data_IF_640777392178
#
_entry.id   IF_640777392178
#
_cell.length_a   1.000
_cell.length_b   1.000
_cell.length_c   1.000
_cell.angle_alpha   90.00
_cell.angle_beta   90.00
_cell.angle_gamma   90.00
#
_symmetry.space_group_name_H-M   'P 1'
#
loop_
_entity.id
_entity.type
_entity.pdbx_description
1 polymer ?
#
# COMPACT_ATOMS: atom_id res chain seq x y z
N UNK A 1 5.44 -8.19 -2.92
CA UNK A 1 4.22 -9.25 -3.18
C UNK A 1 3.39 -8.19 -2.09
N UNK A 2 2.59 -7.62 -2.09
CA UNK A 2 1.56 -7.70 -0.72
C UNK A 2 0.42 -8.46 -1.31
N UNK A 3 0.15 -9.44 -0.25
CA UNK A 3 -1.40 -10.07 -0.51
C UNK A 3 -2.53 -9.54 -0.03
N UNK A 4 -3.57 -9.97 -0.14
CA UNK A 4 -5.27 -9.32 0.41
C UNK A 4 -5.19 -9.83 1.88
N UNK A 5 -5.65 -8.71 2.77
CA UNK A 5 -5.74 -8.89 4.19
C UNK A 5 -6.37 -10.30 4.65
N UNK A 6 -5.79 -10.82 5.68
CA UNK A 6 -6.12 -12.53 5.87
C UNK A 6 -5.72 -13.40 5.00
N UNK A 7 -5.02 -13.41 3.94
CA UNK A 7 -4.39 -14.54 3.65
C UNK A 7 -3.00 -15.40 3.67
N UNK A 8 -1.92 -14.05 4.32
CA UNK A 8 -0.86 -14.96 5.58
C UNK A 8 -1.10 -14.35 6.63
N UNK A 9 -1.53 -15.19 7.58
CA UNK A 9 -1.27 -14.83 8.97
C UNK A 9 -0.03 -14.32 9.65
N UNK A 10 -0.74 -13.31 10.13
CA UNK A 10 0.29 -11.96 11.02
C UNK A 10 0.08 -12.09 12.56
N UNK A 11 1.03 -12.88 13.26
CA UNK A 11 1.11 -13.30 14.43
C UNK A 11 2.60 -12.97 14.76
N UNK A 12 3.07 -12.40 15.62
CA UNK A 12 3.81 -12.40 16.37
C UNK A 12 4.44 -13.22 17.66
N UNK A 13 4.83 -14.16 18.10
CA UNK A 13 4.98 -14.80 19.46
C UNK A 13 5.51 -14.14 20.54
N UNK A 14 6.74 -13.21 19.85
CA UNK A 14 7.55 -12.27 20.63
C UNK A 14 7.32 -10.61 21.35
N UNK A 15 5.92 -10.78 20.45
CA UNK A 15 5.44 -9.46 20.45
C UNK A 15 4.84 -9.24 21.77
N UNK A 16 5.02 -7.90 22.64
CA UNK A 16 5.14 -7.70 24.05
C UNK A 16 3.82 -7.42 23.91
N UNK A 17 2.78 -6.64 23.26
CA UNK A 17 1.76 -6.09 23.22
C UNK A 17 0.71 -6.74 21.75
N UNK A 18 -0.76 -6.84 21.37
CA UNK A 18 -1.81 -6.86 20.21
C UNK A 18 -1.37 -5.93 19.40
N UNK A 19 -1.50 -5.82 18.27
CA UNK A 19 -1.53 -5.15 16.82
C UNK A 19 -2.47 -4.20 17.19
N UNK A 20 -2.00 -2.68 17.11
CA UNK A 20 -3.50 -1.90 16.90
C UNK A 20 -4.27 -1.96 15.48
N UNK A 21 -5.49 -0.74 15.48
CA UNK A 21 -6.37 -1.85 14.52
C UNK A 21 -6.05 -1.09 13.54
N UNK A 22 -5.19 0.02 12.77
CA UNK A 22 -4.72 0.55 11.40
C UNK A 22 -3.65 -1.03 11.08
N UNK A 23 -2.88 -1.28 12.09
CA UNK A 23 -1.94 -2.44 11.82
C UNK A 23 -2.48 -3.67 11.62
N UNK A 24 -3.53 -4.16 12.49
CA UNK A 24 -3.82 -5.11 11.72
C UNK A 24 -5.07 -5.11 10.41
N UNK A 25 -5.73 -3.96 9.86
CA UNK A 25 -6.67 -4.21 8.44
C UNK A 25 -5.36 -3.47 7.31
N UNK A 26 -4.33 -2.61 7.41
CA UNK A 26 -3.24 -2.03 6.81
C UNK A 26 -2.13 -3.17 6.28
N UNK A 27 -1.42 -3.47 7.74
CA UNK A 27 -0.72 -4.27 7.57
C UNK A 27 -0.66 -6.08 7.00
N UNK A 28 -0.01 -6.37 6.07
CA UNK A 28 0.19 -7.83 5.78
C UNK A 28 1.71 -8.50 5.24
N UNK A 29 1.69 -9.56 5.40
CA UNK A 29 2.98 -10.36 5.07
C UNK A 29 3.43 -10.82 4.15
N UNK A 30 3.87 -10.56 3.02
CA UNK A 30 3.98 -10.89 2.02
C UNK A 30 5.50 -11.01 1.13
N UNK A 31 6.20 -12.00 0.24
CA UNK A 31 7.36 -12.27 -0.21
C UNK A 31 8.02 -10.90 -1.01
N UNK A 32 9.35 -10.88 -1.06
CA UNK A 32 10.44 -9.77 -2.07
C UNK A 32 10.94 -11.02 -3.05
N UNK A 33 11.06 -11.25 -3.78
CA UNK A 33 11.35 -12.31 -4.92
C UNK A 33 11.83 -11.57 -6.07
N UNK A 34 13.11 -12.28 -6.63
CA UNK A 34 13.81 -12.18 -8.10
C UNK A 34 12.53 -12.54 -9.49
N UNK A 35 11.56 -12.89 -9.21
CA UNK A 35 10.80 -13.81 -10.41
C UNK A 35 9.02 -13.82 -9.69
N UNK A 36 8.22 -14.02 -10.52
CA UNK A 36 7.01 -14.19 -10.08
C UNK A 36 6.31 -15.72 -10.26
N UNK A 37 7.76 -16.91 -10.79
CA UNK A 37 7.72 -18.24 -9.88
C UNK A 37 7.94 -18.04 -8.96
N UNK A 38 9.00 -17.47 -7.51
CA UNK A 38 9.28 -17.52 -6.61
C UNK A 38 8.37 -16.60 -5.64
N UNK A 39 7.75 -15.62 -6.66
CA UNK A 39 6.70 -15.36 -5.75
C UNK A 39 5.35 -16.18 -5.21
N UNK A 40 5.38 -16.64 -6.09
CA UNK A 40 4.13 -17.27 -6.01
C UNK A 40 4.23 -18.63 -5.44
N UNK A 41 5.24 -19.49 -5.12
CA UNK A 41 5.84 -20.45 -4.23
C UNK A 41 6.06 -19.96 -3.12
N UNK A 42 6.88 -18.56 -2.78
CA UNK A 42 6.69 -17.96 -1.67
C UNK A 42 5.56 -17.80 -0.84
N UNK A 43 4.66 -17.36 -1.71
CA UNK A 43 2.89 -16.83 -1.19
C UNK A 43 2.19 -18.52 -0.61
N UNK A 44 2.48 -19.44 -1.32
CA UNK A 44 1.57 -20.92 -1.04
C UNK A 44 2.32 -21.34 0.15
N UNK A 45 3.67 -21.02 0.44
CA UNK A 45 4.53 -21.63 1.67
C UNK A 45 4.16 -20.86 2.81
N UNK A 46 3.91 -18.99 2.68
CA UNK A 46 3.16 -18.50 3.82
C UNK A 46 2.07 -18.52 4.14
N UNK A 47 1.46 -18.82 3.43
CA UNK A 47 -0.28 -18.94 3.59
C UNK A 47 -0.61 -20.34 3.95
N UNK A 48 -0.15 -20.86 5.22
CA UNK A 48 -0.35 -21.89 5.66
C UNK A 48 -1.72 -21.35 6.73
N UNK A 49 -2.71 -22.21 7.40
CA UNK A 49 -3.70 -22.00 8.64
C UNK A 49 -2.73 -21.40 9.77
N UNK A 50 -3.24 -20.32 10.19
CA UNK A 50 -2.96 -20.00 11.84
C UNK A 50 -4.35 -19.15 12.21
N UNK A 51 -4.88 -19.95 12.99
CA UNK A 51 -5.99 -18.86 13.66
C UNK A 51 -5.77 -18.12 15.08
N UNK A 52 -4.15 -18.23 15.20
CA UNK A 52 -4.08 -16.74 16.25
C UNK A 52 -3.87 -15.62 15.55
N UNK A 53 -4.04 -15.01 13.77
CA UNK A 53 -4.28 -14.14 13.67
C UNK A 53 -6.38 -14.15 13.49
N UNK A 54 -6.66 -13.12 13.97
CA UNK A 54 -8.47 -12.86 14.11
C UNK A 54 -8.64 -12.44 12.59
N UNK A 55 -7.88 -12.04 11.57
CA UNK A 55 -8.13 -11.33 10.42
C UNK A 55 -7.46 -12.93 9.10
N UNK A 56 -7.05 -13.72 9.54
CA UNK A 56 -6.94 -14.86 8.81
C UNK A 56 -8.08 -15.59 8.35
N UNK A 57 -8.42 -15.94 7.18
CA UNK A 57 -8.98 -16.66 5.82
C UNK A 57 -8.80 -17.67 5.29
N UNK A 58 -9.36 -18.88 5.07
CA UNK A 58 -8.93 -19.62 4.52
C UNK A 58 -9.19 -19.73 3.05
N UNK A 59 -9.10 -18.63 2.81
CA UNK A 59 -9.26 -18.30 1.25
C UNK A 59 -8.55 -19.28 0.65
N UNK A 60 -9.01 -19.64 -1.12
CA UNK A 60 -8.36 -20.63 -1.91
C UNK A 60 -7.04 -19.05 -2.81
N UNK A 61 -6.12 -20.01 -2.92
CA UNK A 61 -4.73 -19.47 -3.40
C UNK A 61 -5.20 -19.53 -5.05
N UNK A 62 -5.53 -20.21 -5.73
CA UNK A 62 -6.22 -20.12 -6.79
C UNK A 62 -7.97 -19.77 -6.79
N UNK A 63 -8.31 -18.71 -7.44
CA UNK A 63 -9.62 -18.15 -7.60
C UNK A 63 -9.95 -19.03 -9.20
N UNK A 64 -11.32 -18.74 -9.63
CA UNK A 64 -11.66 -18.41 -11.03
C UNK A 64 -10.98 -17.79 -11.60
N UNK A 65 -10.66 -17.82 -13.07
CA UNK A 65 -10.02 -17.52 -13.79
C UNK A 65 -10.80 -16.07 -14.31
N UNK A 66 -9.75 -14.87 -14.73
CA UNK A 66 -10.73 -13.72 -15.12
C UNK A 66 -11.55 -13.54 -16.42
N UNK A 67 -12.59 -12.94 -16.77
CA UNK A 67 -13.44 -13.49 -18.12
C UNK A 67 -12.38 -12.95 -19.55
N UNK A 68 -12.04 -13.66 -20.48
CA UNK A 68 -11.16 -12.65 -21.53
C UNK A 68 -12.21 -12.13 -22.49
N UNK A 69 -11.09 -10.91 -23.53
CA UNK A 69 -10.55 -9.94 -22.92
C UNK A 69 -10.74 -9.45 -21.34
N UNK A 70 -9.88 -9.00 -20.88
CA UNK A 70 -9.89 -8.73 -19.54
C UNK A 70 -9.23 -7.39 -19.24
N UNK A 71 -10.01 -6.28 -18.77
CA UNK A 71 -9.73 -4.87 -18.87
C UNK A 71 -8.80 -4.45 -17.70
N UNK A 72 -8.15 -3.94 -18.24
CA UNK A 72 -6.70 -2.97 -17.06
C UNK A 72 -6.94 -1.43 -17.03
N UNK A 73 -6.77 -1.24 -15.89
CA UNK A 73 -7.05 0.20 -16.14
C UNK A 73 -5.37 0.75 -15.91
N UNK A 74 -4.80 1.86 -16.52
CA UNK A 74 -3.82 1.92 -16.63
C UNK A 74 -3.14 3.65 -16.21
N UNK A 75 -3.08 3.57 -14.78
CA UNK A 75 -2.52 5.05 -13.99
C UNK A 75 -0.98 5.70 -14.46
N UNK A 76 -1.38 6.61 -15.40
CA UNK A 76 -0.45 7.19 -16.26
C UNK A 76 -0.53 8.90 -15.60
N UNK A 77 -1.63 9.30 -15.06
CA UNK A 77 -1.81 10.77 -14.58
C UNK A 77 -2.84 10.93 -13.28
N UNK A 78 -2.21 11.47 -12.30
CA UNK A 78 -3.36 11.59 -11.20
C UNK A 78 -3.32 13.31 -10.82
N UNK A 79 -4.63 13.71 -10.83
CA UNK A 79 -4.83 15.28 -10.38
C UNK A 79 -4.36 16.11 -9.67
N UNK A 80 -3.26 17.06 -9.78
CA UNK A 80 -2.16 17.40 -8.64
C UNK A 80 -1.22 16.81 -8.41
N UNK A 81 -0.69 15.52 -8.95
CA UNK A 81 0.70 15.01 -8.85
C UNK A 81 1.38 15.04 -9.53
N UNK A 82 3.04 15.32 -9.50
CA UNK A 82 3.59 15.42 -10.50
C UNK A 82 4.50 13.62 -10.29
N UNK A 83 4.49 13.21 -11.68
CA UNK A 83 4.94 11.78 -11.81
C UNK A 83 6.13 11.53 -12.57
N UNK A 84 7.42 10.88 -12.07
CA UNK A 84 7.98 11.53 -13.04
C UNK A 84 8.14 10.69 -14.41
N UNK A 85 8.67 11.41 -15.90
CA UNK A 85 8.33 10.79 -17.05
C UNK A 85 9.08 9.24 -17.35
N UNK A 86 10.14 8.86 -16.66
CA UNK A 86 10.47 7.83 -16.78
C UNK A 86 9.62 6.65 -15.75
N UNK A 87 8.70 6.57 -14.54
CA UNK A 87 8.11 6.08 -14.16
C UNK A 87 6.32 6.00 -15.03
N UNK A 88 6.12 7.54 -16.14
CA UNK A 88 4.77 6.81 -16.75
C UNK A 88 5.20 6.50 -17.64
N UNK A 89 6.92 6.00 -18.52
CA UNK A 89 7.34 5.86 -19.31
C UNK A 89 7.12 3.75 -19.26
N UNK A 90 7.29 3.70 -17.92
CA UNK A 90 7.40 1.91 -17.10
C UNK A 90 6.33 1.60 -17.38
N UNK A 91 5.13 2.51 -17.11
CA UNK A 91 3.93 1.82 -16.24
C UNK A 91 3.60 1.67 -17.89
N UNK A 92 2.99 2.88 -18.97
CA UNK A 92 3.07 2.51 -20.27
C UNK A 92 3.27 1.90 -21.18
N UNK A 93 4.97 1.27 -20.57
CA UNK A 93 5.56 0.15 -21.20
C UNK A 93 4.48 -1.32 -20.76
N UNK A 94 4.39 -1.23 -19.46
CA UNK A 94 3.88 -2.59 -19.05
C UNK A 94 2.39 -2.66 -19.60
N UNK A 95 1.98 -1.80 -19.96
CA UNK A 95 0.39 -1.73 -20.55
C UNK A 95 0.64 -1.89 -21.96
N UNK A 96 1.89 -1.84 -22.44
CA UNK A 96 2.00 -2.48 -24.17
C UNK A 96 1.91 -4.12 -24.30
N UNK A 97 2.71 -4.21 -23.02
CA UNK A 97 2.91 -5.93 -22.96
C UNK A 97 1.71 -6.48 -22.74
N UNK A 98 0.62 -5.95 -21.94
CA UNK A 98 -0.37 -6.68 -21.36
C UNK A 98 -1.55 -6.33 -22.75
N UNK A 99 -1.13 -5.59 -23.39
CA UNK A 99 -2.01 -4.87 -24.66
C UNK A 99 -1.75 -6.49 -25.34
N UNK A 100 -0.16 -6.86 -25.77
CA UNK A 100 0.05 -7.79 -26.78
C UNK A 100 -0.45 -9.14 -26.46
N UNK A 101 -0.85 -9.30 -25.06
CA UNK A 101 -1.15 -10.14 -24.53
C UNK A 101 -2.87 -10.72 -24.48
N UNK A 102 -3.78 -9.54 -25.10
CA UNK A 102 -4.40 -9.63 -25.57
C UNK A 102 -5.85 -8.96 -24.70
N UNK A 103 -4.88 -8.43 -23.23
CA UNK A 103 -5.65 -7.34 -22.66
C UNK A 103 -6.36 -6.40 -22.95
N UNK A 104 -7.90 -5.67 -22.51
CA UNK A 104 -8.31 -4.21 -22.90
C UNK A 104 -7.26 -3.46 -22.12
N UNK A 105 -6.43 -2.77 -22.26
CA UNK A 105 -5.97 -1.46 -21.57
C UNK A 105 -6.19 0.32 -21.85
N UNK A 106 -6.50 0.56 -21.06
CA UNK A 106 -7.12 1.90 -20.45
C UNK A 106 -6.50 2.53 -19.79
N UNK A 107 -6.36 3.79 -20.19
CA UNK A 107 -5.46 5.14 -19.42
C UNK A 107 -6.69 5.43 -18.64
N UNK A 108 -6.88 5.31 -17.23
CA UNK A 108 -8.08 5.80 -16.18
C UNK A 108 -7.64 5.63 -15.18
N UNK A 109 -7.90 6.48 -14.40
CA UNK A 109 -7.50 6.40 -13.06
C UNK A 109 -8.39 6.09 -11.88
N UNK A 110 -8.44 5.97 -11.05
CA UNK A 110 -9.35 5.14 -10.26
C UNK A 110 -10.23 5.97 -9.41
N UNK A 111 -10.76 5.76 -8.99
CA UNK A 111 -12.11 6.65 -7.95
C UNK A 111 -10.89 7.53 -6.54
N UNK A 112 -10.95 8.49 -6.33
CA UNK A 112 -10.02 9.56 -5.41
C UNK A 112 -8.90 9.24 -4.69
N UNK A 113 -8.30 8.55 -5.70
CA UNK A 113 -6.63 8.04 -5.52
C UNK A 113 -6.23 8.37 -4.67
N UNK A 114 -5.81 10.07 -5.00
CA UNK A 114 -4.80 10.93 -3.89
C UNK A 114 -5.43 10.81 -2.52
N UNK A 115 -7.32 11.05 -1.94
CA UNK A 115 -7.50 10.86 -1.01
C UNK A 115 -7.48 9.50 -0.63
N UNK A 116 -7.68 8.78 -0.94
CA UNK A 116 -7.18 7.37 -0.80
C UNK A 116 -5.80 7.25 -0.06
N UNK A 117 -5.03 7.56 -0.26
CA UNK A 117 -3.58 7.63 0.18
C UNK A 117 -3.69 8.63 1.44
N UNK A 118 -4.29 9.90 1.38
CA UNK A 118 -4.38 10.58 2.30
C UNK A 118 -4.44 10.04 3.50
N UNK A 119 -6.06 9.14 3.26
CA UNK A 119 -6.81 8.86 4.16
C UNK A 119 -5.56 7.48 4.93
N UNK A 120 -4.61 7.15 4.59
CA UNK A 120 -3.32 6.65 5.29
C UNK A 120 -3.08 7.47 6.64
N UNK A 121 -2.56 8.83 6.86
CA UNK A 121 -2.38 9.67 7.52
C UNK A 121 -3.13 9.38 8.93
N UNK A 122 -4.48 9.65 9.20
CA UNK A 122 -5.23 9.60 10.24
C UNK A 122 -6.04 8.39 10.84
N UNK A 123 -5.50 7.45 9.82
CA UNK A 123 -5.70 6.16 9.84
C UNK A 123 -4.50 5.63 11.19
N UNK A 124 -3.49 5.42 10.39
CA UNK A 124 -2.11 4.67 10.74
C UNK A 124 -1.25 5.50 11.71
N UNK A 125 -1.39 7.21 11.48
CA UNK A 125 -0.25 7.40 12.90
C UNK A 125 -0.23 7.63 13.77
N UNK A 126 -1.34 7.42 13.97
CA UNK A 126 -1.90 7.38 15.58
C UNK A 126 -1.61 5.79 16.34
N UNK A 127 -1.64 4.88 15.54
CA UNK A 127 -0.73 3.54 16.42
C UNK A 127 0.44 3.66 16.13
N UNK A 128 1.56 4.26 14.57
CA UNK A 128 2.70 4.35 14.77
C UNK A 128 3.36 5.53 15.83
N UNK A 129 2.58 6.48 15.85
CA UNK A 129 2.48 7.12 17.61
C UNK A 129 2.78 6.47 18.72
N UNK A 130 2.08 5.18 19.08
CA UNK A 130 1.86 4.54 19.62
C UNK A 130 2.90 3.92 20.35
N UNK A 131 3.09 3.22 18.79
CA UNK A 131 3.86 1.48 18.73
C UNK A 131 5.35 1.95 18.59
N UNK A 132 5.70 2.65 17.83
CA UNK A 132 6.77 3.21 17.23
C UNK A 132 8.25 4.37 18.51
N UNK A 133 7.08 5.48 18.55
CA UNK A 133 7.43 6.45 19.33
C UNK A 133 8.23 6.53 20.72
N UNK A 134 7.67 5.27 21.32
CA UNK A 134 8.82 4.94 22.55
C UNK A 134 10.12 3.99 22.98
N UNK A 135 10.06 3.55 21.52
CA UNK A 135 11.47 2.60 20.81
C UNK A 135 12.40 3.82 20.21
N UNK A 136 11.68 5.11 19.40
CA UNK A 136 12.76 5.76 19.52
C UNK A 136 14.05 6.30 19.55
N UNK A 137 14.22 6.30 21.10
CA UNK A 137 15.01 6.60 21.48
C UNK A 137 16.30 5.15 21.80
N UNK A 138 15.84 4.15 21.75
CA UNK A 138 16.16 2.94 22.37
C UNK A 138 16.73 2.62 20.67
N UNK A 139 16.23 3.01 19.49
CA UNK A 139 16.52 2.32 18.00
C UNK A 139 18.23 2.19 18.23
N UNK A 140 18.58 3.53 18.15
CA UNK A 140 20.36 3.68 18.11
C UNK A 140 20.76 4.18 16.82
N UNK A 141 19.44 4.68 16.03
CA UNK A 141 19.76 5.48 14.91
C UNK A 141 18.41 6.83 14.81
N UNK A 142 19.69 7.55 14.47
CA UNK A 142 19.33 9.35 14.82
C UNK A 142 18.29 9.45 13.62
N UNK A 143 18.17 8.83 12.28
CA UNK A 143 17.57 8.88 11.01
C UNK A 143 15.96 8.75 11.57
N UNK A 144 15.42 7.31 12.15
CA UNK A 144 14.39 6.90 12.01
C UNK A 144 13.55 7.84 12.87
N UNK A 145 14.30 8.63 14.20
CA UNK A 145 13.32 9.43 14.94
C UNK A 145 13.93 11.03 14.15
N UNK A 146 14.65 11.20 13.33
CA UNK A 146 14.49 12.42 12.05
C UNK A 146 13.16 12.46 11.58
N UNK A 147 13.15 11.18 10.85
CA UNK A 147 11.43 11.32 9.62
C UNK A 147 10.70 11.21 10.38
N UNK A 148 10.76 9.90 11.27
CA UNK A 148 9.24 9.98 12.15
C UNK A 148 9.05 11.39 12.40
N UNK A 149 9.30 12.19 13.68
CA UNK A 149 9.00 13.39 14.12
C UNK A 149 8.66 14.23 13.27
N UNK A 150 9.57 14.63 12.04
CA UNK A 150 9.38 15.26 10.58
C UNK A 150 7.46 14.85 10.23
N UNK A 151 7.32 13.25 9.92
CA UNK A 151 6.03 13.08 9.65
C UNK A 151 5.01 13.23 10.29
N UNK A 152 5.42 13.24 11.80
CA UNK A 152 4.07 13.78 12.80
C UNK A 152 3.99 14.94 12.88
N UNK A 153 4.98 16.27 12.81
CA UNK A 153 4.82 17.42 12.36
C UNK A 153 4.03 18.17 11.15
N UNK A 154 4.45 17.45 10.46
CA UNK A 154 3.82 17.51 9.01
C UNK A 154 1.85 17.87 8.55
N UNK A 155 1.83 16.34 9.14
CA UNK A 155 0.41 15.74 8.82
C UNK A 155 -0.04 15.52 10.49
N UNK A 156 0.62 15.74 11.20
CA UNK A 156 -0.15 15.74 12.95
C UNK A 156 -0.72 14.41 13.28
N UNK A 157 -1.35 14.21 14.40
CA UNK A 157 -2.03 12.73 15.18
C UNK A 157 -3.56 13.26 15.11
N UNK A 158 -4.41 12.14 14.52
CA UNK A 158 -5.90 12.24 14.33
C UNK A 158 -6.45 12.30 15.72
N UNK A 159 -7.13 12.97 15.84
CA UNK A 159 -8.13 12.67 17.02
C UNK A 159 -9.43 11.65 17.37
N UNK A 160 -9.80 11.22 17.89
CA UNK A 160 -10.89 10.38 17.95
C UNK A 160 -11.61 10.58 16.92
N UNK A 161 -12.33 11.53 16.73
CA UNK A 161 -13.52 11.88 16.09
C UNK A 161 -12.88 11.95 14.54
N UNK A 162 -11.83 12.69 14.11
CA UNK A 162 -11.01 12.32 13.36
C UNK A 162 -10.12 11.13 12.50
N UNK A 163 -10.15 10.38 13.63
CA UNK A 163 -9.77 8.78 13.35
C UNK A 163 -11.06 7.67 13.25
N UNK A 164 -12.04 8.01 13.41
CA UNK A 164 -13.39 7.34 13.45
C UNK A 164 -13.97 7.73 12.17
N UNK A 165 -14.00 8.94 11.55
CA UNK A 165 -14.49 9.43 10.47
C UNK A 165 -13.54 8.68 9.19
N UNK A 166 -12.42 9.19 9.78
CA UNK A 166 -11.08 8.35 8.48
C UNK A 166 -11.86 7.18 8.16
N UNK A 167 -11.87 6.04 9.27
CA UNK A 167 -12.24 4.94 9.08
C UNK A 167 -13.70 4.70 8.08
N UNK A 168 -14.55 5.56 8.39
CA UNK A 168 -15.77 5.61 7.68
C UNK A 168 -15.72 5.76 6.56
N UNK A 169 -15.07 6.42 6.34
CA UNK A 169 -14.46 7.49 4.49
C UNK A 169 -13.86 6.07 3.90
N UNK A 170 -12.84 5.26 4.67
CA UNK A 170 -12.41 4.52 3.96
C UNK A 170 -13.67 3.28 3.59
N UNK A 171 -14.77 2.72 4.49
CA UNK A 171 -15.69 2.18 3.81
C UNK A 171 -15.61 2.50 2.54
N UNK A 172 -16.39 3.80 2.37
CA UNK A 172 -16.83 4.74 1.18
C UNK A 172 -15.87 4.39 -0.20
N UNK A 173 -14.93 4.83 0.54
CA UNK A 173 -13.51 5.02 -0.57
C UNK A 173 -13.24 3.06 -1.16
N UNK A 174 -13.77 2.10 -0.88
CA UNK A 174 -13.47 1.00 -0.62
C UNK A 174 -14.57 0.43 -1.66
N UNK A 175 -15.53 0.85 -1.06
CA UNK A 175 -16.73 0.55 -2.17
C UNK A 175 -16.68 0.59 -3.42
N UNK A 176 -16.44 2.15 -4.05
CA UNK A 176 -16.17 2.73 -4.95
C UNK A 176 -15.08 2.46 -5.58
N UNK A 177 -14.16 1.60 -5.14
CA UNK A 177 -12.95 0.88 -5.94
C UNK A 177 -13.40 -0.86 -6.41
N UNK A 178 -14.09 -1.65 -5.36
CA UNK A 178 -14.75 -2.69 -5.55
C UNK A 178 -15.61 -2.14 -7.14
N UNK A 179 -16.25 -1.74 -6.94
CA UNK A 179 -17.27 -1.23 -8.32
C UNK A 179 -16.17 -1.03 -9.39
N UNK A 180 -14.79 -0.13 -9.18
CA UNK A 180 -14.09 -0.06 -10.32
C UNK A 180 -13.59 -0.80 -10.28
N UNK A 181 -13.11 -2.21 -9.75
CA UNK A 181 -12.39 -3.50 -9.72
C UNK A 181 -13.25 -4.54 -10.99
N UNK A 182 -14.58 -4.11 -10.54
CA UNK A 182 -15.77 -5.32 -11.11
C UNK A 182 -15.37 -4.71 -12.41
N UNK A 183 -14.70 -3.20 -13.19
CA UNK A 183 -14.96 -2.81 -14.29
C UNK A 183 -13.71 -3.28 -15.20
N UNK A 184 -12.59 -2.69 -14.23
CA UNK A 184 -11.24 -2.99 -14.56
C UNK A 184 -10.83 -4.39 -13.16
N UNK A 185 -10.56 -5.47 -13.28
CA UNK A 185 -9.98 -6.25 -12.40
C UNK A 185 -8.44 -5.90 -12.35
N UNK A 186 -7.83 -5.54 -12.81
CA UNK A 186 -6.53 -5.17 -12.86
C UNK A 186 -6.12 -3.80 -13.47
N UNK A 187 -5.28 -3.10 -12.48
CA UNK A 187 -5.16 -1.82 -12.66
C UNK A 187 -3.10 -2.14 -12.44
N UNK A 188 -2.77 -1.78 -13.44
CA UNK A 188 -1.59 -1.53 -13.59
C UNK A 188 -1.14 0.61 -13.03
N UNK A 189 -0.12 0.66 -11.80
CA UNK A 189 0.05 2.05 -11.57
C UNK A 189 1.76 2.15 -10.95
N UNK A 190 1.66 3.58 -10.89
CA UNK A 190 3.37 3.33 -10.57
C UNK A 190 3.54 3.21 -9.14
N UNK A 191 4.53 2.84 -8.81
CA UNK A 191 4.71 2.22 -7.22
C UNK A 191 5.71 3.35 -6.47
N UNK A 192 5.95 4.45 -7.07
CA UNK A 192 6.51 5.76 -6.63
C UNK A 192 6.50 7.31 -7.59
N UNK A 193 5.81 7.96 -6.96
CA UNK A 193 5.86 9.28 -7.56
C UNK A 193 7.13 9.38 -8.43
N UNK A 194 8.35 9.09 -7.98
CA UNK A 194 9.90 9.21 -8.69
C UNK A 194 10.73 7.86 -8.67
N UNK A 195 11.66 8.05 -9.49
CA UNK A 195 12.85 7.19 -9.37
C UNK A 195 13.36 6.72 -8.04
N UNK A 196 14.75 6.39 -8.16
CA UNK A 196 15.40 6.14 -6.90
C UNK A 196 15.40 7.27 -6.16
N UNK A 197 15.39 6.99 -5.12
CA UNK A 197 15.20 8.57 -4.15
C UNK A 197 17.28 8.66 -3.47
N UNK A 198 17.41 9.85 -3.29
CA UNK A 198 19.03 9.89 -3.32
C UNK A 198 19.26 9.47 -1.36
N UNK A 199 20.15 9.06 -1.04
CA UNK A 199 20.14 7.99 0.00
C UNK A 199 20.19 9.47 1.19
N UNK A 200 19.66 9.00 2.12
CA UNK A 200 19.53 10.02 3.02
C UNK A 200 18.60 11.46 2.56
N UNK A 201 18.05 11.43 1.77
CA UNK A 201 16.91 12.18 1.87
C UNK A 201 15.55 12.16 2.78
N UNK A 202 15.32 11.18 3.49
CA UNK A 202 14.76 11.16 4.78
C UNK A 202 15.23 11.53 5.95
N UNK A 203 16.60 12.16 6.13
CA UNK A 203 17.13 11.94 7.07
C UNK A 203 17.45 13.60 6.95
N UNK A 204 16.99 14.39 6.34
CA UNK A 204 17.24 15.91 6.24
C UNK A 204 16.19 16.64 6.88
N UNK A 205 15.16 16.07 7.36
CA UNK A 205 14.57 16.91 8.40
C UNK A 205 13.13 17.56 7.57
N UNK A 206 12.27 18.47 8.29
CA UNK A 206 11.11 18.59 7.77
C UNK A 206 11.14 19.11 6.45
N UNK A 207 11.95 20.01 5.43
CA UNK A 207 11.74 20.34 4.42
C UNK A 207 11.82 18.85 3.15
N UNK A 208 11.76 17.62 3.89
CA UNK A 208 12.41 16.35 3.14
C UNK A 208 11.32 15.43 2.99
N UNK A 209 10.21 15.76 4.12
CA UNK A 209 9.52 14.86 4.99
C UNK A 209 7.94 15.13 3.69
N UNK A 210 7.88 16.17 3.10
CA UNK A 210 6.41 16.59 2.10
C UNK A 210 7.00 15.50 0.80
N UNK A 211 8.47 15.55 0.24
CA UNK A 211 8.79 15.23 -1.10
C UNK A 211 9.04 13.82 -0.97
N UNK A 212 9.38 13.30 0.21
CA UNK A 212 8.95 11.69 1.09
C UNK A 212 7.94 11.01 0.38
N UNK A 213 6.90 11.74 1.42
CA UNK A 213 5.33 11.16 1.58
C UNK A 213 4.17 10.70 0.24
N UNK A 214 5.33 12.11 -0.56
CA UNK A 214 4.98 12.01 -2.34
C UNK A 214 5.02 11.07 -2.97
N UNK A 215 6.75 10.84 -3.06
CA UNK A 215 7.10 9.34 -3.71
C UNK A 215 6.61 8.34 -2.77
N UNK A 216 5.89 8.07 -1.90
CA UNK A 216 5.31 7.01 -1.12
C UNK A 216 4.31 6.46 -1.32
N UNK A 217 3.20 7.58 -2.23
CA UNK A 217 1.70 8.14 -2.06
C UNK A 217 1.10 6.84 -2.69
N UNK A 218 1.21 5.94 -4.16
CA UNK A 218 0.87 5.16 -4.05
C UNK A 218 1.19 3.80 -3.23
N UNK A 219 2.15 4.09 -2.39
CA UNK A 219 2.90 2.64 -1.36
C UNK A 219 1.37 2.69 -0.25
N UNK A 220 1.36 3.69 -0.10
CA UNK A 220 0.26 4.08 1.14
C UNK A 220 -1.94 3.64 1.08
N UNK A 221 -1.96 3.66 -0.80
CA UNK A 221 -3.36 3.30 -1.28
C UNK A 221 -3.63 2.15 -0.82
N UNK A 222 -2.62 1.19 -1.26
CA UNK A 222 -2.67 -0.50 -1.00
C UNK A 222 -3.46 -1.06 0.32
N UNK A 223 -2.26 -0.30 1.23
CA UNK A 223 -2.62 -0.39 2.73
C UNK A 223 -4.01 0.18 3.38
N UNK A 224 -3.89 1.58 2.77
CA UNK A 224 -5.42 1.86 3.15
C UNK A 224 -6.64 1.26 2.86
N UNK A 225 -6.72 0.39 1.56
CA UNK A 225 -7.95 -0.23 0.99
C UNK A 225 -7.71 -1.97 1.47
N UNK A 226 -6.69 -2.83 1.94
CA UNK A 226 -7.16 -3.57 2.11
C UNK A 226 -6.21 -4.33 0.70
N UNK A 227 -6.11 -3.93 -0.21
CA UNK A 227 -5.86 -4.70 -1.77
C UNK A 227 -4.54 -5.44 -1.60
N UNK A 228 -4.49 -6.68 -2.29
CA UNK A 228 -3.26 -7.26 -2.78
C UNK A 228 -2.79 -6.33 -3.78
N UNK A 229 -1.27 -6.57 -3.39
CA UNK A 229 -0.51 -5.50 -5.34
C UNK A 229 0.88 -6.65 -4.96
N UNK A 230 1.22 -5.90 -6.41
CA UNK A 230 2.53 -6.83 -6.59
C UNK A 230 3.78 -5.60 -7.48
N UNK A 231 4.82 -5.03 -7.23
CA UNK A 231 5.67 -4.57 -8.02
C UNK A 231 6.52 -5.35 -8.52
N UNK A 232 6.92 -5.04 -9.89
CA UNK A 232 7.20 -5.57 -11.02
C UNK A 232 8.51 -5.11 -11.79
#
# INVERSE_FOLDING_TARGET
LRPSLGRVAAFNPSATAPRRMSSQIMSVQGPLTRSVRDARLALEAMAAPDYRDTWWVPAPLTGEPLPHPSRVALVTEVEGVVIAPEVVAAVRQAGSYLGAAGYRVEEITPPDLSRVSDLWHPIGLPDLNLSLRPFLAESGDPGIATFIESWIALMGIADQPTYLNALAERDTLLRAWNEFLDTYPLIVMPSSTQVALPVGLDIRGEDSAPLMLDALRFQLTLPVLGLPGLAV
#
